data_IF_865295845793
#
_entry.id   IF_865295845793
#
_cell.length_a   1.000
_cell.length_b   1.000
_cell.length_c   1.000
_cell.angle_alpha   90.00
_cell.angle_beta   90.00
_cell.angle_gamma   90.00
#
_symmetry.space_group_name_H-M   'P 1'
#
loop_
_entity.id
_entity.type
_entity.pdbx_description
1 polymer ?
#
# COMPACT_ATOMS: atom_id res chain seq x y z
N UNK A 1 -21.27 -15.23 -9.59
CA UNK A 1 -19.95 -13.91 -9.56
C UNK A 1 -20.08 -13.03 -9.05
N UNK A 2 -19.37 -12.42 -7.97
CA UNK A 2 -19.54 -11.28 -7.43
C UNK A 2 -19.01 -10.29 -8.27
N UNK A 3 -19.40 -8.97 -8.55
CA UNK A 3 -18.78 -8.03 -9.40
C UNK A 3 -18.11 -7.01 -8.52
N UNK A 4 -16.87 -7.09 -8.53
CA UNK A 4 -16.10 -5.88 -7.87
C UNK A 4 -16.09 -4.69 -8.34
N UNK A 5 -16.97 -3.36 -7.62
CA UNK A 5 -17.75 -2.24 -7.97
C UNK A 5 -16.22 -1.37 -7.67
N UNK A 6 -15.21 -0.96 -6.49
CA UNK A 6 -14.65 -0.45 -6.42
C UNK A 6 -13.12 -0.89 -5.37
N UNK A 7 -12.08 -0.95 -6.11
CA UNK A 7 -10.58 -0.81 -5.60
C UNK A 7 -10.69 0.46 -4.71
N UNK A 8 -10.09 0.34 -3.17
CA UNK A 8 -9.29 1.84 -2.69
C UNK A 8 -8.24 1.25 -1.71
N UNK A 9 -7.48 1.97 -1.82
CA UNK A 9 -5.70 2.25 -1.01
C UNK A 9 -6.14 2.75 -0.08
N UNK A 10 -6.04 3.53 1.30
CA UNK A 10 -5.58 4.45 1.66
C UNK A 10 -4.04 4.20 2.72
N UNK A 11 -3.48 5.01 1.74
CA UNK A 11 -1.64 4.98 2.57
C UNK A 11 -1.94 6.09 3.95
N UNK A 12 -1.61 5.21 4.56
CA UNK A 12 -1.27 5.93 6.28
C UNK A 12 0.23 5.73 6.66
N UNK A 13 0.58 6.93 7.79
CA UNK A 13 2.27 6.21 7.91
C UNK A 13 2.17 5.26 8.91
N UNK A 14 3.67 4.68 8.90
CA UNK A 14 3.41 3.46 9.37
C UNK A 14 4.11 3.63 11.04
N UNK A 15 3.54 3.76 12.13
CA UNK A 15 4.35 4.05 13.56
C UNK A 15 4.58 2.70 13.97
N UNK A 16 4.45 1.66 13.75
CA UNK A 16 4.84 0.41 14.07
C UNK A 16 6.53 0.01 13.92
N UNK A 17 6.85 -0.10 15.48
CA UNK A 17 8.13 -0.36 15.76
C UNK A 17 9.08 -1.30 15.21
N UNK A 18 7.69 -2.59 14.04
CA UNK A 18 7.83 -3.40 13.83
C UNK A 18 8.52 -3.59 12.43
N UNK A 19 8.27 -2.88 11.81
CA UNK A 19 8.61 -2.88 10.26
C UNK A 19 9.86 -2.04 9.79
N UNK A 20 10.45 -0.68 10.88
CA UNK A 20 11.75 -0.44 11.11
C UNK A 20 12.43 -1.39 11.36
N UNK A 21 12.75 -1.96 12.70
CA UNK A 21 13.33 -2.73 12.96
C UNK A 21 13.48 -4.19 12.82
N UNK A 22 12.68 -4.96 11.80
CA UNK A 22 12.66 -5.90 10.31
C UNK A 22 14.20 -5.52 9.43
N UNK A 23 13.56 -4.45 8.86
CA UNK A 23 13.89 -3.83 7.55
C UNK A 23 15.52 -3.09 8.37
N UNK A 24 15.62 -3.05 9.42
CA UNK A 24 16.98 -2.83 10.17
C UNK A 24 17.72 -4.03 10.54
N UNK A 25 17.12 -5.32 10.35
CA UNK A 25 17.65 -6.78 11.06
C UNK A 25 18.25 -7.12 9.55
N UNK A 26 17.08 -7.15 8.38
CA UNK A 26 17.79 -7.43 7.24
C UNK A 26 18.92 -6.51 6.47
N UNK A 27 18.94 -5.21 6.99
CA UNK A 27 20.01 -4.53 6.50
C UNK A 27 21.51 -5.24 7.29
N UNK A 28 21.65 -5.68 8.56
CA UNK A 28 22.41 -6.34 9.29
C UNK A 28 22.70 -7.43 8.44
N UNK A 29 21.91 -8.26 8.49
CA UNK A 29 22.25 -9.28 7.64
C UNK A 29 22.77 -9.70 6.62
N UNK A 30 22.87 -7.82 5.73
CA UNK A 30 24.04 -7.87 4.41
C UNK A 30 22.92 -7.73 3.01
N UNK A 31 21.56 -7.36 3.24
CA UNK A 31 20.87 -7.16 2.41
C UNK A 31 20.56 -5.79 1.69
N UNK A 32 21.70 -5.73 1.16
CA UNK A 32 21.63 -4.29 0.18
C UNK A 32 20.73 -3.49 -0.12
N UNK A 33 19.36 -3.88 -0.62
CA UNK A 33 18.22 -3.13 -0.41
C UNK A 33 17.52 -2.85 0.65
N UNK A 34 17.78 -3.42 1.66
CA UNK A 34 17.21 -3.21 2.91
C UNK A 34 18.25 -2.13 3.44
N UNK A 35 19.34 -2.21 3.49
CA UNK A 35 20.43 -1.34 3.63
C UNK A 35 19.91 0.02 2.99
N UNK A 36 19.64 0.47 1.64
CA UNK A 36 19.65 1.42 0.91
C UNK A 36 18.00 1.97 1.68
N UNK A 37 17.14 1.02 1.35
CA UNK A 37 15.55 1.56 2.24
C UNK A 37 16.04 2.12 3.59
N UNK A 38 16.49 1.61 4.32
CA UNK A 38 16.73 2.00 6.03
C UNK A 38 17.38 3.42 5.74
N UNK A 39 18.47 3.84 5.25
CA UNK A 39 19.52 4.79 4.58
C UNK A 39 18.47 6.18 4.11
N UNK A 40 17.77 5.67 3.03
CA UNK A 40 16.83 6.52 2.66
C UNK A 40 15.61 6.91 3.70
N UNK A 41 15.11 6.51 4.06
CA UNK A 41 13.99 6.50 5.34
C UNK A 41 15.01 7.25 6.42
N UNK A 42 15.93 7.20 7.04
CA UNK A 42 16.69 7.56 7.80
C UNK A 42 16.67 9.74 7.66
N UNK A 43 17.14 9.53 6.18
CA UNK A 43 17.38 10.50 5.80
C UNK A 43 15.98 11.21 5.34
N UNK A 44 14.83 10.66 5.43
CA UNK A 44 13.50 11.37 4.95
C UNK A 44 13.27 11.04 3.33
N UNK A 45 14.08 10.42 2.93
CA UNK A 45 13.88 10.42 1.23
C UNK A 45 12.95 9.14 1.16
N UNK A 46 12.50 8.23 2.06
CA UNK A 46 11.64 6.89 1.87
C UNK A 46 10.40 7.21 3.10
N UNK A 47 9.18 6.90 2.94
CA UNK A 47 8.08 6.65 4.11
C UNK A 47 8.04 4.90 4.43
N UNK A 48 7.66 4.93 5.51
CA UNK A 48 6.98 3.73 5.93
C UNK A 48 6.12 4.06 5.91
N UNK A 49 4.79 3.00 4.76
CA UNK A 49 3.70 3.04 4.89
C UNK A 49 2.62 1.69 5.59
N UNK A 50 1.71 2.29 6.04
CA UNK A 50 0.29 1.40 6.15
C UNK A 50 -0.38 1.59 5.16
N UNK A 51 -1.24 0.37 4.26
CA UNK A 51 -2.25 0.24 3.75
C UNK A 51 -3.40 -0.56 4.02
N UNK A 52 -4.36 0.47 3.69
CA UNK A 52 -5.59 0.25 4.21
C UNK A 52 -6.58 -0.04 2.91
N UNK A 53 -6.65 -1.57 2.84
CA UNK A 53 -7.17 -1.98 1.21
C UNK A 53 -8.68 -1.97 1.75
N UNK A 54 -9.60 -1.73 0.33
CA UNK A 54 -11.34 -1.60 0.58
C UNK A 54 -11.25 -2.40 -0.82
N UNK A 55 -12.31 -3.27 -0.86
CA UNK A 55 -12.95 -3.93 -1.54
C UNK A 55 -14.14 -4.07 -1.86
N UNK A 56 -15.08 -3.25 -2.57
CA UNK A 56 -16.54 -3.38 -2.68
C UNK A 56 -16.79 -4.16 -3.49
N UNK A 57 -18.05 -5.02 -2.95
CA UNK A 57 -19.01 -6.21 -4.13
C UNK A 57 -20.11 -5.42 -4.63
N UNK A 58 -20.30 -5.49 -5.72
CA UNK A 58 -21.84 -4.98 -5.85
C UNK A 58 -22.72 -6.40 -5.93
N UNK A 59 -22.70 -7.27 -5.04
CA UNK A 59 -23.44 -8.84 -6.03
C UNK A 59 -24.45 -8.76 -4.43
N UNK A 60 -23.96 -8.51 -3.01
CA UNK A 60 -24.51 -8.68 -1.97
C UNK A 60 -24.26 -6.97 -1.07
N UNK A 61 -25.62 -6.51 -1.24
CA UNK A 61 -25.93 -5.23 -0.19
C UNK A 61 -24.89 -4.44 0.18
N UNK A 62 -23.56 -4.24 -0.66
CA UNK A 62 -22.41 -3.00 -0.78
C UNK A 62 -21.27 -3.69 -0.10
N UNK A 63 -21.49 -5.56 0.52
CA UNK A 63 -20.27 -5.81 0.75
C UNK A 63 -19.04 -5.14 0.38
N UNK A 64 -18.41 -4.70 1.70
CA UNK A 64 -16.57 -4.08 2.07
C UNK A 64 -16.30 -5.54 2.50
N UNK A 65 -14.98 -5.49 2.22
CA UNK A 65 -14.58 -6.29 2.31
C UNK A 65 -12.71 -5.49 2.88
N UNK A 66 -12.11 -5.32 4.12
CA UNK A 66 -10.93 -4.12 4.19
C UNK A 66 -10.04 -5.21 5.16
N UNK A 67 -8.99 -4.74 3.72
CA UNK A 67 -7.62 -5.51 4.82
C UNK A 67 -6.69 -4.37 5.11
N UNK A 68 -5.79 -4.77 5.99
CA UNK A 68 -4.45 -3.58 6.64
C UNK A 68 -3.66 -4.40 6.31
N UNK A 69 -2.48 -3.99 5.97
CA UNK A 69 -1.01 -4.51 5.76
C UNK A 69 0.34 -3.38 5.71
N UNK A 70 1.20 -3.40 6.69
CA UNK A 70 2.54 -2.89 7.50
C UNK A 70 3.40 -3.02 6.51
N UNK A 71 3.98 -2.01 7.05
CA UNK A 71 5.75 -1.72 6.82
C UNK A 71 6.39 -1.95 5.18
N UNK A 72 5.16 -1.46 4.35
CA UNK A 72 5.63 -0.50 3.20
C UNK A 72 6.62 0.39 2.85
N UNK A 73 7.86 0.28 1.92
CA UNK A 73 8.35 1.45 1.64
C UNK A 73 8.06 1.98 0.12
N UNK A 74 8.31 3.46 0.93
CA UNK A 74 8.01 4.18 -0.47
C UNK A 74 9.14 5.22 -0.43
N UNK A 75 9.13 5.66 -1.94
CA UNK A 75 9.80 6.90 -1.95
C UNK A 75 9.31 8.17 -1.66
N UNK A 76 9.76 8.87 -1.02
CA UNK A 76 9.10 10.53 -0.77
C UNK A 76 9.71 11.27 -2.03
N UNK A 77 8.94 11.15 -2.62
CA UNK A 77 8.85 12.10 -3.89
C UNK A 77 8.20 13.21 -3.61
N UNK A 78 8.52 14.36 -4.47
CA UNK A 78 7.94 15.86 -4.23
C UNK A 78 6.82 15.62 -5.20
N UNK A 79 6.30 14.49 -5.85
CA UNK A 79 5.13 14.56 -6.16
C UNK A 79 4.55 13.80 -6.00
N UNK A 80 3.07 14.29 -5.50
CA UNK A 80 2.22 13.27 -5.15
C UNK A 80 1.37 12.65 -5.80
N UNK A 81 1.54 12.17 -7.09
CA UNK A 81 1.19 11.41 -8.35
C UNK A 81 2.02 10.52 -8.35
N UNK A 82 3.20 10.42 -8.15
CA UNK A 82 4.25 9.74 -7.91
C UNK A 82 4.57 8.30 -7.48
N UNK A 83 4.15 9.20 -5.67
CA UNK A 83 4.11 8.27 -4.52
C UNK A 83 2.59 6.89 -4.67
N UNK A 84 1.30 8.32 -5.26
CA UNK A 84 -0.21 7.58 -5.01
C UNK A 84 0.42 6.85 -6.37
N UNK A 85 0.84 6.39 -7.34
CA UNK A 85 1.55 5.70 -8.54
C UNK A 85 2.19 4.27 -7.84
N UNK A 86 3.10 4.37 -6.73
CA UNK A 86 3.84 3.31 -5.97
C UNK A 86 2.64 2.57 -5.03
N UNK A 87 2.32 2.90 -4.64
CA UNK A 87 0.80 2.57 -3.62
C UNK A 87 0.07 1.79 -4.36
N UNK A 88 -0.24 2.35 -5.78
CA UNK A 88 -1.67 1.93 -6.61
C UNK A 88 -0.46 0.34 -6.86
N UNK A 89 0.47 0.49 -7.87
CA UNK A 89 1.34 -0.77 -7.89
C UNK A 89 1.43 -1.69 -6.40
N UNK A 90 1.73 -1.22 -5.67
CA UNK A 90 1.86 -2.55 -4.49
C UNK A 90 0.39 -2.71 -3.69
N UNK A 91 -0.77 -2.02 -3.36
CA UNK A 91 -1.93 -1.92 -3.28
C UNK A 91 -2.76 -3.31 -4.03
N UNK A 92 -1.91 -2.90 -5.44
CA UNK A 92 -2.28 -4.03 -6.54
C UNK A 92 -2.59 -5.67 -6.07
N UNK A 93 -0.67 -5.98 -6.11
CA UNK A 93 -0.15 -7.24 -4.99
C UNK A 93 -1.12 -8.21 -4.06
N UNK A 94 -1.19 -6.99 -3.12
CA UNK A 94 -2.28 -7.36 -2.06
C UNK A 94 -3.43 -7.48 -2.27
N UNK A 95 -4.17 -6.91 -3.08
CA UNK A 95 -5.43 -7.16 -3.18
C UNK A 95 -5.47 -8.36 -3.83
N UNK A 96 -4.44 -8.92 -5.35
CA UNK A 96 -4.98 -9.91 -5.70
C UNK A 96 -5.00 -11.19 -4.70
N UNK A 97 -3.85 -11.09 -3.64
CA UNK A 97 -3.69 -11.92 -2.62
C UNK A 97 -4.97 -12.16 -1.98
N UNK A 98 -5.46 -11.09 -1.25
CA UNK A 98 -6.53 -10.76 -1.03
C UNK A 98 -8.00 -11.49 -1.29
N UNK A 99 -7.90 -11.50 -2.94
CA UNK A 99 -9.41 -12.06 -3.72
C UNK A 99 -9.30 -13.64 -3.76
N UNK A 100 -7.68 -13.53 -3.86
CA UNK A 100 -7.30 -15.17 -3.65
C UNK A 100 -7.58 -16.15 -2.36
N UNK A 101 -7.82 -15.30 -1.33
CA UNK A 101 -8.50 -15.86 -0.11
C UNK A 101 -9.55 -15.90 0.05
N UNK A 102 -10.48 -14.50 -0.59
CA UNK A 102 -11.93 -14.80 -0.62
C UNK A 102 -12.65 -15.66 -1.30
N UNK A 103 -11.56 -16.12 -2.41
CA UNK A 103 -12.10 -17.29 -3.54
C UNK A 103 -12.13 -18.16 -3.02
N UNK A 104 -11.57 -18.83 -1.79
CA UNK A 104 -11.42 -19.90 -1.22
C UNK A 104 -12.69 -19.96 0.03
N UNK A 105 -13.18 -18.94 -0.04
CA UNK A 105 -13.87 -18.66 1.23
C UNK A 105 -15.82 -18.31 0.43
N UNK A 106 -15.51 -19.11 -0.34
CA UNK A 106 -16.74 -19.39 -1.31
C UNK A 106 -17.28 -17.90 -1.76
N UNK A 107 -16.62 -16.96 -1.83
CA UNK A 107 -16.67 -15.75 -2.96
C UNK A 107 -16.30 -16.25 -4.86
N UNK A 108 -16.95 -16.44 -5.40
CA UNK A 108 -16.66 -16.81 -7.06
C UNK A 108 -16.29 -15.29 -7.67
N UNK A 109 -15.07 -14.84 -7.53
CA UNK A 109 -13.95 -13.41 -7.39
C UNK A 109 -13.50 -13.94 -8.51
N UNK A 110 -13.25 -13.60 -9.81
CA UNK A 110 -12.41 -13.99 -10.60
C UNK A 110 -10.97 -12.74 -10.36
N UNK A 111 -9.74 -13.55 -10.15
CA UNK A 111 -8.71 -12.53 -10.47
C UNK A 111 -8.02 -11.79 -11.28
N UNK A 112 -8.61 -12.36 -12.54
CA UNK A 112 -8.60 -11.42 -13.92
C UNK A 112 -8.98 -10.04 -14.03
N UNK A 113 -10.48 -10.29 -13.40
CA UNK A 113 -11.35 -8.74 -13.00
C UNK A 113 -10.31 -8.05 -12.84
N UNK A 114 -10.03 -8.21 -11.45
CA UNK A 114 -9.29 -7.30 -10.37
C UNK A 114 -7.93 -6.79 -11.51
N UNK A 115 -7.34 -7.66 -12.03
CA UNK A 115 -5.92 -6.92 -12.73
C UNK A 115 -5.91 -6.07 -14.09
N UNK A 116 -7.33 -5.78 -14.25
CA UNK A 116 -7.16 -4.36 -15.25
C UNK A 116 -8.25 -3.50 -14.68
N UNK A 117 -8.66 -3.70 -12.90
CA UNK A 117 -9.11 -2.33 -12.26
C UNK A 117 -8.35 -1.16 -11.75
N UNK A 118 -8.88 -0.13 -12.20
CA UNK A 118 -8.23 1.02 -11.15
C UNK A 118 -8.63 1.12 -9.62
N UNK A 119 -6.87 0.99 -8.87
CA UNK A 119 -7.08 1.16 -7.88
C UNK A 119 -6.95 2.73 -7.09
N UNK A 120 -8.35 3.22 -6.77
CA UNK A 120 -8.24 4.46 -5.90
C UNK A 120 -7.34 4.55 -4.60
N UNK A 121 -6.14 5.57 -5.01
CA UNK A 121 -5.59 5.87 -3.94
C UNK A 121 -5.90 7.06 -3.41
N UNK A 122 -5.94 7.14 -1.63
CA UNK A 122 -6.01 8.07 -0.93
C UNK A 122 -4.62 8.35 -0.04
N UNK A 123 -3.97 9.49 -0.14
CA UNK A 123 -3.30 9.85 0.96
C UNK A 123 -3.86 10.46 2.34
N UNK A 124 -3.03 9.76 3.02
CA UNK A 124 -3.47 10.32 4.63
C UNK A 124 -2.98 11.68 4.68
N UNK A 125 -3.92 12.59 5.34
CA UNK A 125 -3.23 14.20 5.55
C UNK A 125 -2.07 14.41 6.07
N UNK A 126 -1.39 13.60 6.92
CA UNK A 126 -0.25 13.05 7.54
C UNK A 126 0.72 12.69 6.30
N UNK A 127 0.75 12.03 5.47
CA UNK A 127 1.39 11.34 4.24
C UNK A 127 1.52 12.75 3.29
N UNK A 128 0.24 13.09 3.26
CA UNK A 128 0.28 14.54 2.12
C UNK A 128 1.36 15.50 2.73
N UNK A 129 0.60 15.73 3.74
CA UNK A 129 2.38 16.73 4.39
C UNK A 129 3.27 16.51 4.59
N UNK A 130 3.67 15.41 4.57
CA UNK A 130 5.20 14.71 4.63
C UNK A 130 5.66 14.84 2.97
N UNK A 131 4.99 14.21 1.88
CA UNK A 131 4.98 14.61 0.28
C UNK A 131 5.46 15.56 0.29
N UNK A 132 4.34 16.69 0.65
CA UNK A 132 4.34 18.35 0.24
C UNK A 132 5.75 19.19 0.98
N UNK A 133 5.99 18.78 2.23
CA UNK A 133 7.33 19.33 2.80
C UNK A 133 8.53 19.17 1.87
N UNK A 134 8.87 18.10 1.43
CA UNK A 134 9.78 17.50 0.82
C UNK A 134 9.86 17.67 -0.60
N UNK A 135 8.63 18.43 -1.27
CA UNK A 135 8.70 18.80 -2.34
C UNK A 135 8.84 20.75 -3.04
N UNK A 136 8.67 21.22 -1.17
CA UNK A 136 9.17 22.48 -1.17
C UNK A 136 10.33 22.73 -0.57
N UNK A 137 11.16 21.27 -0.04
CA UNK A 137 12.52 21.53 -0.12
C UNK A 137 13.27 21.60 -1.10
N UNK A 138 12.79 21.01 -2.70
CA UNK A 138 13.40 20.55 -3.66
C UNK A 138 13.92 21.53 -4.59
#
# INVERSE_FOLDING_TARGET
MACVQRLSARAVLDDSPTALAHAKAEAAAGDESWQQWVAEHERGDALILRLELTLELGNVAGEVITASRDGFFVENHSHAPKVEQQIAELAFGDLTALAAELAQSRQDLDPHELSGMYVHVELDPEVRRRVNDRGAAA
#
